data_IF_246050915533
#
_entry.id   IF_246050915533
#
_cell.length_a   1.000
_cell.length_b   1.000
_cell.length_c   1.000
_cell.angle_alpha   90.00
_cell.angle_beta   90.00
_cell.angle_gamma   90.00
#
_symmetry.space_group_name_H-M   'P 1'
#
loop_
_entity.id
_entity.type
_entity.pdbx_description
1 polymer ?
#
# COMPACT_ATOMS: atom_id res chain seq x y z
N UNK A 1 -33.71 -16.09 38.80
CA UNK A 1 -33.37 -14.65 39.67
C UNK A 1 -31.49 -14.88 39.05
N UNK A 2 -31.17 -14.73 37.87
CA UNK A 2 -29.90 -14.77 37.20
C UNK A 2 -29.22 -13.60 37.35
N UNK A 3 -28.44 -13.22 38.11
CA UNK A 3 -27.84 -11.98 38.16
C UNK A 3 -26.57 -12.35 36.90
N UNK A 4 -26.06 -11.92 36.22
CA UNK A 4 -25.46 -11.79 35.40
C UNK A 4 -23.99 -11.50 35.89
N UNK A 5 -22.85 -11.99 36.39
CA UNK A 5 -21.78 -12.06 36.48
C UNK A 5 -20.81 -10.93 35.38
N UNK A 6 -20.89 -10.76 34.35
CA UNK A 6 -20.48 -10.21 33.40
C UNK A 6 -20.90 -8.30 33.87
N UNK A 7 -21.87 -8.27 34.52
CA UNK A 7 -21.74 -6.52 34.81
C UNK A 7 -20.79 -5.65 35.58
N UNK A 8 -19.79 -6.01 36.48
CA UNK A 8 -18.73 -5.55 37.43
C UNK A 8 -17.42 -5.51 36.23
N UNK A 9 -16.91 -5.78 35.30
CA UNK A 9 -15.81 -5.97 34.75
C UNK A 9 -15.44 -4.37 34.01
N UNK A 10 -16.33 -3.72 34.14
CA UNK A 10 -15.95 -2.43 32.58
C UNK A 10 -16.27 -0.96 33.93
N UNK A 11 -16.54 -0.94 35.41
CA UNK A 11 -16.37 0.23 35.61
C UNK A 11 -15.12 0.74 36.42
N UNK A 12 -14.17 0.65 36.25
CA UNK A 12 -12.98 1.11 36.41
C UNK A 12 -12.53 2.57 35.63
N UNK A 13 -12.83 3.43 36.20
CA UNK A 13 -12.32 4.79 35.31
C UNK A 13 -10.87 4.84 34.44
N UNK A 14 -9.94 3.65 34.98
CA UNK A 14 -8.91 3.38 34.05
C UNK A 14 -8.61 2.33 32.96
N UNK A 15 -9.98 1.56 32.93
CA UNK A 15 -9.95 0.39 32.08
C UNK A 15 -9.99 0.47 30.54
N UNK A 16 -9.95 1.62 30.11
CA UNK A 16 -8.93 2.57 29.17
C UNK A 16 -7.41 2.34 28.77
N UNK A 17 -6.41 3.08 29.99
CA UNK A 17 -5.27 2.66 29.68
C UNK A 17 -4.75 1.37 30.08
N UNK A 18 -5.54 0.30 30.91
CA UNK A 18 -5.01 -1.01 31.07
C UNK A 18 -5.47 -1.82 29.94
N UNK A 19 -6.53 -0.93 29.06
CA UNK A 19 -6.75 -2.14 27.87
C UNK A 19 -5.34 -1.47 26.72
N UNK A 20 -4.69 -0.03 26.83
CA UNK A 20 -3.80 0.44 26.06
C UNK A 20 -2.34 0.01 26.39
N UNK A 21 -2.29 -0.90 27.78
CA UNK A 21 -1.09 -1.06 27.85
C UNK A 21 -0.99 -2.77 27.09
N UNK A 22 -2.20 -3.43 27.33
CA UNK A 22 -2.41 -5.31 26.84
C UNK A 22 -1.82 -4.90 25.31
N UNK A 23 -2.75 -3.72 24.73
CA UNK A 23 -2.87 -3.38 23.10
C UNK A 23 -1.25 -3.11 22.95
N UNK A 24 -0.97 -2.59 23.53
CA UNK A 24 1.00 -2.25 23.22
C UNK A 24 1.66 -3.81 23.73
N UNK A 25 1.44 -4.39 24.69
CA UNK A 25 2.47 -5.27 25.19
C UNK A 25 2.02 -6.82 23.65
N UNK A 26 0.86 -6.73 23.47
CA UNK A 26 0.47 -7.78 22.16
C UNK A 26 1.70 -7.37 20.38
N UNK A 27 1.34 -5.57 20.59
CA UNK A 27 2.12 -5.40 19.02
C UNK A 27 3.80 -5.70 19.71
N UNK A 28 4.22 -5.41 20.63
CA UNK A 28 5.55 -5.58 20.95
C UNK A 28 5.65 -7.23 20.78
N UNK A 29 4.98 -8.11 21.20
CA UNK A 29 5.24 -9.39 20.68
C UNK A 29 5.12 -10.10 19.21
N UNK A 30 3.97 -9.40 18.47
CA UNK A 30 3.62 -9.52 17.79
C UNK A 30 4.83 -8.86 16.47
N UNK A 31 5.54 -7.60 16.58
CA UNK A 31 6.26 -7.02 15.95
C UNK A 31 7.38 -7.91 15.83
N UNK A 32 7.69 -8.31 14.26
CA UNK A 32 9.01 -9.63 14.20
C UNK A 32 10.61 -8.36 14.75
N UNK A 33 11.12 -8.59 15.21
CA UNK A 33 12.16 -8.33 15.81
C UNK A 33 13.44 -9.09 14.68
N UNK A 34 13.88 -7.56 14.05
CA UNK A 34 14.97 -7.52 12.76
C UNK A 34 16.49 -7.64 13.57
N UNK A 35 16.72 -8.25 13.55
CA UNK A 35 18.55 -8.15 14.22
C UNK A 35 18.76 -7.23 13.33
N UNK A 36 19.63 -5.67 14.61
CA UNK A 36 20.62 -4.84 13.64
C UNK A 36 21.98 -4.94 14.05
N UNK A 37 22.95 -5.46 13.23
CA UNK A 37 24.21 -5.23 13.12
C UNK A 37 25.17 -4.03 12.70
N UNK A 38 25.27 -3.25 13.82
CA UNK A 38 25.94 -1.86 13.44
C UNK A 38 26.53 -1.78 11.74
N UNK A 39 27.75 -2.87 11.83
CA UNK A 39 28.86 -3.18 10.77
C UNK A 39 28.42 -3.14 9.59
N UNK A 40 26.86 -3.80 8.99
CA UNK A 40 25.91 -4.17 8.39
C UNK A 40 25.35 -2.66 7.83
N UNK A 41 24.59 -1.96 8.70
CA UNK A 41 24.53 -0.30 8.72
C UNK A 41 25.20 0.37 7.84
N UNK A 42 26.69 0.57 8.41
CA UNK A 42 27.67 0.88 8.29
C UNK A 42 28.26 0.97 6.80
N UNK A 43 28.59 0.17 6.69
CA UNK A 43 29.19 -0.54 4.86
C UNK A 43 27.54 -0.10 4.25
N UNK A 44 26.57 -0.28 4.21
CA UNK A 44 25.75 0.10 3.21
C UNK A 44 25.26 1.57 3.55
N UNK A 45 25.43 2.33 4.45
CA UNK A 45 25.22 3.69 4.27
C UNK A 45 26.66 4.18 3.60
N UNK A 46 28.31 3.62 3.83
CA UNK A 46 29.15 3.97 2.89
C UNK A 46 28.94 3.96 1.41
N UNK A 47 28.14 2.65 1.25
CA UNK A 47 27.86 2.67 -0.75
C UNK A 47 27.51 3.52 -0.88
N UNK A 48 26.00 3.84 -0.29
CA UNK A 48 24.49 5.17 -0.71
C UNK A 48 25.61 6.21 -0.78
N UNK A 49 26.37 6.90 0.37
CA UNK A 49 26.94 7.95 0.27
C UNK A 49 27.95 8.23 -1.21
N UNK A 50 28.35 7.36 -1.47
CA UNK A 50 29.42 7.71 -2.18
C UNK A 50 28.56 7.42 -3.90
N UNK A 51 27.12 6.33 -4.00
CA UNK A 51 26.22 6.26 -4.80
C UNK A 51 25.65 7.86 -4.90
N UNK A 52 25.02 8.84 -3.69
CA UNK A 52 24.77 9.82 -4.11
C UNK A 52 26.36 11.32 -4.94
N UNK A 53 27.58 10.95 -4.37
CA UNK A 53 28.35 11.97 -4.68
C UNK A 53 28.37 11.50 -6.23
N UNK A 54 28.39 10.76 -6.78
CA UNK A 54 28.89 10.36 -8.16
C UNK A 54 26.94 10.97 -8.81
N UNK A 55 25.74 11.05 -8.28
CA UNK A 55 25.17 11.29 -9.00
C UNK A 55 25.14 13.27 -9.08
N UNK A 56 25.97 13.84 -8.06
CA UNK A 56 25.89 15.23 -7.50
C UNK A 56 27.03 15.41 -8.49
N UNK A 57 27.95 15.43 -8.69
CA UNK A 57 28.99 15.81 -9.88
C UNK A 57 28.67 14.90 -11.19
N UNK A 58 27.23 14.77 -11.86
CA UNK A 58 26.85 14.22 -12.96
C UNK A 58 27.71 12.99 -13.26
N UNK A 59 28.27 12.00 -12.68
CA UNK A 59 29.11 11.06 -13.21
C UNK A 59 30.54 11.21 -13.18
N UNK A 60 30.74 11.99 -13.16
CA UNK A 60 32.44 12.69 -13.58
C UNK A 60 33.39 11.80 -12.09
N UNK A 61 32.75 11.33 -11.30
CA UNK A 61 33.53 10.37 -10.04
C UNK A 61 33.76 8.98 -10.50
N UNK A 62 32.94 8.39 -11.73
CA UNK A 62 32.53 6.97 -12.06
C UNK A 62 31.21 6.94 -12.41
N UNK A 63 31.00 5.81 -13.01
CA UNK A 63 29.42 5.28 -13.03
C UNK A 63 28.37 5.16 -12.03
N UNK A 64 27.47 5.58 -12.31
CA UNK A 64 26.38 5.18 -11.00
C UNK A 64 26.11 3.93 -10.59
N UNK A 65 25.99 3.16 -10.08
CA UNK A 65 25.47 1.72 -10.01
C UNK A 65 24.11 1.83 -10.30
N UNK A 66 23.71 1.41 -11.70
CA UNK A 66 22.54 0.82 -12.49
C UNK A 66 22.20 -1.01 -11.82
N UNK A 67 20.69 -0.70 -11.36
CA UNK A 67 20.34 -1.87 -10.31
C UNK A 67 19.89 -2.55 -8.99
N UNK A 68 19.77 -3.17 -8.35
CA UNK A 68 19.66 -3.63 -7.14
C UNK A 68 20.99 -4.56 -6.37
N UNK A 69 21.68 -3.33 -5.31
CA UNK A 69 23.27 -4.05 -4.96
C UNK A 69 22.33 -5.00 -3.62
N UNK A 70 22.80 -6.25 -3.92
CA UNK A 70 22.56 -7.01 -2.22
C UNK A 70 23.58 -7.24 -1.96
N UNK A 71 23.79 -6.71 -0.81
CA UNK A 71 24.86 -7.64 0.18
C UNK A 71 24.58 -8.52 1.25
N UNK A 72 25.32 -10.12 1.26
CA UNK A 72 25.35 -10.67 2.06
C UNK A 72 26.35 -10.58 2.95
N UNK A 73 25.57 -10.22 4.37
CA UNK A 73 26.78 -9.94 5.42
C UNK A 73 27.72 -11.12 5.99
N UNK A 74 27.27 -12.03 5.62
CA UNK A 74 27.74 -13.47 6.05
C UNK A 74 28.86 -14.03 5.16
N UNK A 75 29.12 -13.99 4.47
CA UNK A 75 29.96 -14.15 3.11
C UNK A 75 30.85 -13.07 2.82
N UNK A 76 30.56 -11.81 2.91
CA UNK A 76 31.27 -10.54 2.77
C UNK A 76 30.57 -9.97 1.45
N UNK A 77 29.88 -10.63 0.71
CA UNK A 77 29.31 -10.86 -0.54
C UNK A 77 28.79 -9.67 -1.51
N UNK A 78 29.02 -9.12 -2.44
CA UNK A 78 28.05 -8.36 -3.44
C UNK A 78 27.41 -9.12 -4.66
N UNK A 79 26.56 -8.63 -4.55
CA UNK A 79 25.78 -9.11 -6.13
C UNK A 79 24.75 -8.01 -6.61
N UNK A 80 25.28 -7.81 -7.33
CA UNK A 80 24.26 -6.34 -8.37
C UNK A 80 23.28 -7.20 -9.75
N UNK A 81 22.06 -7.03 -9.16
CA UNK A 81 20.74 -7.48 -9.85
C UNK A 81 20.04 -6.20 -11.24
N UNK A 82 20.40 -6.74 -11.92
CA UNK A 82 20.15 -5.68 -13.00
C UNK A 82 18.69 -5.80 -12.79
N UNK A 83 18.04 -4.43 -12.77
CA UNK A 83 16.31 -4.10 -13.09
C UNK A 83 16.56 -4.00 -14.32
N UNK A 84 14.78 -3.83 -15.01
CA UNK A 84 14.64 -3.21 -15.58
C UNK A 84 13.14 -2.53 -15.29
N UNK A 85 12.84 -1.85 -15.53
CA UNK A 85 10.87 -0.55 -15.31
C UNK A 85 10.24 -1.56 -16.36
N UNK A 86 9.16 -1.95 -15.22
CA UNK A 86 7.97 -2.66 -16.02
C UNK A 86 7.11 -1.41 -16.28
N UNK A 87 6.75 -1.81 -17.82
CA UNK A 87 6.17 -0.50 -18.44
C UNK A 87 4.23 -0.90 -17.97
N UNK A 88 4.41 -1.76 -17.32
CA UNK A 88 2.65 -1.94 -16.50
C UNK A 88 2.56 -1.57 -14.90
N UNK A 89 3.77 -1.59 -14.44
CA UNK A 89 4.05 -0.98 -12.84
C UNK A 89 2.90 -0.03 -12.79
N UNK A 90 1.61 -0.64 -11.77
CA UNK A 90 0.47 0.19 -11.54
C UNK A 90 1.35 1.63 -10.96
N UNK A 91 2.50 1.66 -10.35
CA UNK A 91 3.02 2.13 -9.69
C UNK A 91 3.59 3.25 -10.34
N UNK A 92 4.27 2.79 -10.83
CA UNK A 92 4.99 4.42 -11.98
C UNK A 92 5.61 3.79 -13.53
N UNK A 93 4.63 3.06 -14.33
CA UNK A 93 4.70 2.39 -15.66
C UNK A 93 3.88 3.42 -15.92
N UNK A 94 3.96 3.55 -18.13
CA UNK A 94 4.12 4.91 -18.54
C UNK A 94 2.41 3.95 -19.15
N UNK A 95 1.89 3.15 -19.48
CA UNK A 95 1.37 2.63 -20.05
C UNK A 95 -0.27 2.40 -18.76
N UNK A 96 -0.14 2.13 -17.32
CA UNK A 96 -0.82 2.80 -16.76
C UNK A 96 -1.13 4.07 -16.42
N UNK A 97 -0.43 5.15 -17.17
CA UNK A 97 -1.18 6.32 -16.79
C UNK A 97 -1.92 6.54 -17.91
N UNK A 98 -2.02 6.28 -19.02
CA UNK A 98 -2.25 6.12 -20.59
C UNK A 98 -3.45 5.29 -20.78
N UNK A 99 -3.30 4.28 -20.41
CA UNK A 99 -4.77 3.32 -20.48
C UNK A 99 -5.30 3.03 -19.64
N UNK A 100 -4.65 3.01 -17.99
CA UNK A 100 -5.63 3.16 -16.97
C UNK A 100 -5.26 1.59 -16.63
N UNK A 101 -5.74 1.15 -15.73
CA UNK A 101 -5.78 -0.06 -14.80
C UNK A 101 -6.47 -1.18 -14.99
N UNK A 102 -6.94 -1.86 -15.69
CA UNK A 102 -8.64 -2.38 -15.68
C UNK A 102 -8.62 -3.29 -14.58
N UNK A 103 -10.02 -2.84 -14.04
CA UNK A 103 -10.43 -3.45 -12.74
C UNK A 103 -12.32 -3.35 -12.95
N UNK A 104 -12.17 -4.75 -12.83
CA UNK A 104 -13.30 -5.49 -12.93
C UNK A 104 -14.64 -5.08 -11.52
N UNK A 105 -15.62 -4.36 -11.76
CA UNK A 105 -16.78 -4.14 -10.62
C UNK A 105 -17.76 -4.62 -10.64
N UNK A 106 -18.58 -4.94 -9.56
CA UNK A 106 -19.90 -5.71 -9.64
C UNK A 106 -21.20 -4.99 -9.25
N UNK A 107 -21.78 -4.36 -10.35
CA UNK A 107 -22.80 -3.60 -9.70
C UNK A 107 -24.00 -3.19 -8.71
N UNK A 108 -23.90 -4.76 -7.61
CA UNK A 108 -24.44 -4.84 -6.64
C UNK A 108 -23.64 -4.78 -5.64
N UNK A 109 -22.00 -4.13 -5.54
CA UNK A 109 -21.21 -4.01 -4.82
C UNK A 109 -21.57 -2.61 -4.02
N UNK A 110 -20.83 -2.45 -2.79
CA UNK A 110 -21.04 -0.94 -2.15
C UNK A 110 -19.20 -0.01 -2.67
N UNK A 111 -19.08 0.84 -2.80
CA UNK A 111 -18.41 1.88 -2.69
C UNK A 111 -17.27 1.55 -1.65
N UNK A 112 -17.86 1.12 -0.45
CA UNK A 112 -16.92 0.66 0.80
C UNK A 112 -16.18 -0.75 0.48
N UNK A 113 -16.84 -1.80 -0.36
CA UNK A 113 -16.70 -2.87 -0.94
C UNK A 113 -15.59 -3.01 -1.76
N UNK A 114 -15.74 -2.13 -2.75
CA UNK A 114 -15.20 -1.99 -4.12
C UNK A 114 -13.80 -1.38 -3.44
N UNK A 115 -13.55 -0.10 -2.35
CA UNK A 115 -12.49 0.48 -2.50
C UNK A 115 -11.50 -0.92 -1.04
N UNK A 116 -12.39 -1.66 -0.48
CA UNK A 116 -11.86 -2.85 0.18
C UNK A 116 -10.62 -3.48 -0.95
N UNK A 117 -11.69 -4.31 -1.83
CA UNK A 117 -10.91 -5.03 -3.16
C UNK A 117 -9.78 -4.18 -4.15
N UNK A 118 -9.82 -2.97 -3.34
CA UNK A 118 -8.79 -2.12 -4.42
C UNK A 118 -7.49 -2.14 -3.36
N UNK A 119 -7.85 -1.58 -1.87
CA UNK A 119 -6.82 -1.86 -1.46
C UNK A 119 -5.90 -3.34 -0.86
N UNK A 120 -7.18 -4.55 -1.00
CA UNK A 120 -6.47 -5.53 -1.12
C UNK A 120 -5.12 -6.10 -2.28
N UNK A 121 -5.98 -5.15 -3.78
CA UNK A 121 -5.62 -6.06 -5.00
C UNK A 121 -3.87 -4.92 -4.89
N UNK A 122 -3.66 -3.48 -4.65
CA UNK A 122 -2.93 -2.72 -4.70
C UNK A 122 -2.60 -2.37 -3.78
N UNK A 123 -2.58 -2.54 -2.77
CA UNK A 123 -2.05 -2.38 -0.85
C UNK A 123 -1.78 -1.31 -0.70
N UNK A 124 -3.46 -0.44 -0.79
CA UNK A 124 -3.31 0.87 -0.44
C UNK A 124 -4.03 0.94 0.83
N UNK A 125 -3.62 1.58 2.08
CA UNK A 125 -4.37 1.69 3.18
C UNK A 125 -4.85 2.76 3.28
N UNK A 126 -5.54 3.42 2.16
CA UNK A 126 -6.28 4.62 2.62
C UNK A 126 -6.73 4.75 1.01
N UNK A 127 -7.54 3.69 0.13
CA UNK A 127 -7.94 4.46 -1.17
C UNK A 127 -9.77 5.17 -1.31
N UNK A 128 -9.67 6.22 -1.82
CA UNK A 128 -10.62 6.96 -1.80
C UNK A 128 -10.68 7.38 -3.11
N UNK A 129 -12.44 7.08 -3.84
CA UNK A 129 -12.75 7.16 -5.36
C UNK A 129 -13.22 8.27 -5.58
N UNK A 130 -12.66 8.68 -6.50
CA UNK A 130 -13.20 10.33 -7.42
C UNK A 130 -13.77 9.49 -9.03
N UNK A 131 -15.01 9.93 -9.17
CA UNK A 131 -15.33 9.90 -10.08
C UNK A 131 -16.25 10.83 -10.61
N UNK A 132 -15.91 11.66 -12.03
CA UNK A 132 -16.21 12.89 -12.55
C UNK A 132 -15.49 13.76 -11.82
N UNK A 133 -16.29 14.60 -10.95
CA UNK A 133 -16.45 15.37 -10.14
C UNK A 133 -17.09 15.21 -8.62
N UNK A 134 -17.08 13.95 -8.29
CA UNK A 134 -17.43 13.57 -7.16
C UNK A 134 -16.67 12.57 -6.66
N UNK A 135 -16.24 12.95 -5.38
CA UNK A 135 -15.97 11.68 -4.42
C UNK A 135 -16.96 10.76 -3.88
N UNK A 136 -16.89 9.34 -4.16
CA UNK A 136 -18.13 8.44 -4.15
C UNK A 136 -18.11 8.13 -2.12
N UNK A 137 -19.55 7.65 -1.99
CA UNK A 137 -19.50 7.97 -0.44
C UNK A 137 -19.42 6.42 -0.48
N UNK A 138 -18.91 5.81 0.87
CA UNK A 138 -18.72 4.53 0.93
C UNK A 138 -20.33 3.18 0.55
N UNK A 139 -21.44 3.89 1.23
CA UNK A 139 -22.58 3.48 1.40
C UNK A 139 -23.68 3.16 0.04
N UNK A 140 -23.14 4.51 -0.76
CA UNK A 140 -23.86 3.76 -2.60
C UNK A 140 -23.53 2.79 -3.12
N UNK A 141 -24.17 2.04 -3.88
CA UNK A 141 -24.18 0.62 -4.78
C UNK A 141 -23.57 1.01 -6.14
N UNK A 142 -22.67 0.54 -6.67
CA UNK A 142 -22.11 1.09 -7.84
C UNK A 142 -22.91 1.31 -9.07
N UNK A 143 -24.21 0.43 -8.91
CA UNK A 143 -25.09 0.39 -10.13
C UNK A 143 -25.95 1.70 -9.78
N UNK A 144 -26.21 2.65 -8.73
CA UNK A 144 -26.43 4.07 -8.59
C UNK A 144 -26.07 4.76 -8.81
N UNK A 145 -24.34 4.89 -9.26
CA UNK A 145 -23.95 5.88 -9.64
C UNK A 145 -23.46 5.93 -11.00
N UNK A 146 -24.23 5.39 -11.97
CA UNK A 146 -24.33 5.20 -13.24
C UNK A 146 -22.95 5.15 -14.10
N UNK A 147 -22.17 4.64 -13.05
CA UNK A 147 -20.49 4.36 -13.64
C UNK A 147 -21.41 2.51 -15.11
N UNK A 148 -20.38 3.13 -16.42
CA UNK A 148 -20.68 2.25 -17.22
C UNK A 148 -19.08 1.71 -17.18
N UNK A 149 -19.32 0.64 -18.16
CA UNK A 149 -17.88 -0.43 -18.47
C UNK A 149 -17.13 0.67 -19.71
N UNK A 150 -16.09 1.02 -19.19
CA UNK A 150 -14.92 1.44 -20.08
C UNK A 150 -14.80 2.93 -19.38
N UNK A 151 -15.42 3.17 -18.31
CA UNK A 151 -15.50 4.85 -17.32
C UNK A 151 -14.54 4.65 -16.47
N UNK A 152 -13.46 5.52 -16.34
CA UNK A 152 -12.28 5.68 -15.31
C UNK A 152 -12.95 6.31 -14.24
N UNK A 153 -12.20 5.31 -13.35
CA UNK A 153 -12.55 5.93 -11.55
C UNK A 153 -11.03 6.43 -11.22
N UNK A 154 -10.85 7.62 -10.31
CA UNK A 154 -9.53 7.82 -10.34
C UNK A 154 -9.09 7.23 -8.72
N UNK A 155 -8.18 6.27 -8.23
CA UNK A 155 -7.89 6.20 -6.77
C UNK A 155 -7.50 6.92 -6.09
N UNK A 156 -7.49 7.67 -5.23
CA UNK A 156 -6.57 8.82 -4.84
C UNK A 156 -5.67 7.65 -2.98
N UNK A 157 -4.52 7.96 -2.80
CA UNK A 157 -4.37 7.53 -1.50
C UNK A 157 -3.20 8.16 -1.35
N UNK A 158 -2.68 8.11 -0.09
CA UNK A 158 -1.47 8.41 0.82
C UNK A 158 -0.09 7.50 0.21
N UNK A 159 -0.28 6.12 -0.78
CA UNK A 159 0.57 5.31 -0.90
C UNK A 159 1.41 6.04 -2.46
N UNK A 160 0.58 7.39 -2.87
CA UNK A 160 0.70 7.72 -4.65
C UNK A 160 0.78 9.34 -4.25
N UNK A 161 1.65 9.65 -5.15
CA UNK A 161 1.59 11.26 -5.65
C UNK A 161 0.50 11.92 -6.73
N UNK A 162 0.16 11.03 -7.60
CA UNK A 162 -0.73 10.90 -8.73
C UNK A 162 -2.07 10.08 -8.49
N UNK A 163 -2.92 9.93 -8.24
CA UNK A 163 -4.50 9.19 -8.38
C UNK A 163 -3.90 8.65 -9.76
N UNK A 164 -4.79 7.21 -8.97
CA UNK A 164 -4.57 5.74 -9.90
C UNK A 164 -5.76 5.89 -10.93
N UNK A 165 -5.71 5.62 -12.42
CA UNK A 165 -6.81 5.39 -12.75
C UNK A 165 -7.08 4.08 -13.20
N UNK A 166 -8.40 3.67 -12.85
CA UNK A 166 -8.98 2.42 -13.45
C UNK A 166 -9.74 2.21 -14.15
N UNK A 167 -9.77 1.45 -15.34
CA UNK A 167 -10.62 1.59 -16.20
C UNK A 167 -11.93 0.27 -15.91
N UNK A 168 -13.13 0.57 -15.72
CA UNK A 168 -14.16 -0.07 -15.19
C UNK A 168 -14.58 -1.27 -15.89
N UNK A 169 -14.66 -2.35 -15.65
CA UNK A 169 -14.84 -3.59 -16.60
C UNK A 169 -15.90 -3.86 -15.56
N UNK A 170 -17.76 -3.60 -16.01
CA UNK A 170 -18.53 -3.94 -15.88
C UNK A 170 -18.74 -5.73 -15.64
N UNK A 171 -18.80 -6.59 -14.56
CA UNK A 171 -19.29 -7.63 -14.40
C UNK A 171 -20.85 -7.80 -14.26
N UNK A 172 -21.26 -9.32 -14.41
CA UNK A 172 -22.30 -9.60 -14.69
C UNK A 172 -23.03 -9.30 -13.92
N UNK A 173 -24.58 -9.25 -13.25
CA UNK A 173 -25.25 -9.34 -12.43
C UNK A 173 -25.19 -10.96 -12.14
N UNK A 174 -24.82 -11.27 -10.71
CA UNK A 174 -25.21 -12.46 -10.10
C UNK A 174 -27.04 -12.48 -10.62
N UNK A 175 -27.65 -13.01 -11.14
CA UNK A 175 -29.38 -13.63 -10.59
C UNK A 175 -28.78 -14.87 -9.98
N UNK A 176 -29.54 -14.72 -8.61
CA UNK A 176 -30.00 -15.49 -7.64
C UNK A 176 -31.41 -15.68 -8.00
#
# INVERSE_FOLDING_TARGET
MGRSLYQGMFSSPNAHEDLRKVVADLQERLKPKMPALQSIASTIAGIASTEIIKILHGGSLGEILNGLLVYDGFNSRFTIVKLERKEDCFVCGDYVMERGVEFRVRPEETVMELKKRIAERFGFPDPELLYRKWRLSDEKKVSELGIKSGDVIYVETSRRYMPLPLKVELGERIND
#
